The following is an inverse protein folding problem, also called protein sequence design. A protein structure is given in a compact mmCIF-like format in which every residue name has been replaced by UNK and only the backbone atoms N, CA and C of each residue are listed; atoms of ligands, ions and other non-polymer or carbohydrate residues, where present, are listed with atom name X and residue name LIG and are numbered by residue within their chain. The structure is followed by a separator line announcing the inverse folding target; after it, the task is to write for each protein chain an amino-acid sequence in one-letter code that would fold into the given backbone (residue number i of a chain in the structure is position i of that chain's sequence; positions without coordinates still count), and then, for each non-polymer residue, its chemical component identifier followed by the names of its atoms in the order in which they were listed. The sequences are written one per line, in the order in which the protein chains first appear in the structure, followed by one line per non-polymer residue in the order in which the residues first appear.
data_IF_575365318656
#
_entry.id   IF_575365318656
#
_cell.length_a   1.000
_cell.length_b   1.000
_cell.length_c   1.000
_cell.angle_alpha   90.00
_cell.angle_beta   90.00
_cell.angle_gamma   90.00
#
_symmetry.space_group_name_H-M   'P 1'
#
loop_
_entity.id
_entity.type
_entity.pdbx_description
1 polymer ?
#
# COMPACT_ATOMS: atom_id res chain seq x y z
N UNK A 1 -3.65 7.88 17.76
CA UNK A 1 -1.84 7.58 18.56
C UNK A 1 -0.92 7.83 17.24
N UNK A 2 -0.21 7.63 16.89
CA UNK A 2 0.69 7.82 15.19
C UNK A 2 1.41 6.66 15.65
N UNK A 3 1.38 5.30 14.51
CA UNK A 3 2.62 4.23 14.87
C UNK A 3 3.41 4.19 13.56
N UNK A 4 4.88 3.80 13.69
CA UNK A 4 5.56 3.79 12.46
C UNK A 4 6.11 2.15 12.39
N UNK A 5 6.46 1.95 11.09
CA UNK A 5 7.37 0.43 11.10
C UNK A 5 7.99 0.61 9.25
N UNK A 6 8.79 -0.37 9.24
CA UNK A 6 9.36 -0.42 7.81
C UNK A 6 9.42 -1.96 7.20
N UNK A 7 8.29 -2.16 6.89
CA UNK A 7 7.71 -3.54 6.66
C UNK A 7 9.06 -3.78 5.23
N UNK A 8 9.43 -3.36 5.03
CA UNK A 8 10.49 -3.40 3.65
C UNK A 8 11.87 -3.63 4.56
N UNK A 9 12.26 -2.88 5.66
CA UNK A 9 13.47 -2.90 5.76
C UNK A 9 14.48 -4.45 6.23
N UNK A 10 15.46 -5.04 5.18
CA UNK A 10 16.25 -6.16 5.35
C UNK A 10 16.70 -6.25 6.92
N UNK A 11 17.06 -5.46 7.52
CA UNK A 11 16.93 -6.23 9.16
C UNK A 11 15.95 -6.94 9.64
N UNK A 12 14.54 -6.09 9.87
CA UNK A 12 13.76 -6.43 10.38
C UNK A 12 12.85 -7.95 9.59
N UNK A 13 13.45 -8.11 8.00
CA UNK A 13 12.72 -9.15 7.54
C UNK A 13 13.53 -10.47 7.03
N UNK A 14 14.91 -10.31 8.26
CA UNK A 14 16.13 -11.43 8.43
C UNK A 14 15.67 -11.93 9.72
N UNK A 15 14.86 -10.96 10.80
CA UNK A 15 14.91 -11.12 11.86
C UNK A 15 13.37 -11.83 12.44
N UNK A 16 12.72 -12.17 11.45
CA UNK A 16 11.29 -12.24 11.26
C UNK A 16 10.53 -11.42 11.71
N UNK A 17 10.23 -10.12 12.17
CA UNK A 17 9.65 -9.40 13.14
C UNK A 17 9.93 -8.13 12.35
N UNK A 18 8.45 -7.49 12.39
CA UNK A 18 8.63 -5.82 12.20
C UNK A 18 8.44 -5.01 13.42
N UNK A 19 9.18 -4.64 14.28
CA UNK A 19 9.14 -3.10 15.24
C UNK A 19 7.89 -2.24 14.83
N UNK A 20 7.15 -1.90 15.31
CA UNK A 20 6.29 -1.06 15.37
C UNK A 20 6.37 0.41 16.43
N UNK A 21 7.20 1.32 16.00
CA UNK A 21 7.52 2.30 17.09
C UNK A 21 6.25 3.57 17.32
N UNK A 22 6.17 3.58 18.32
CA UNK A 22 5.31 5.12 18.53
C UNK A 22 6.00 6.08 17.98
N UNK A 23 5.51 7.53 18.57
CA UNK A 23 6.10 8.72 18.83
C UNK A 23 6.77 8.66 19.91
N UNK A 24 8.59 9.18 19.84
CA UNK A 24 9.43 9.07 20.33
C UNK A 24 10.65 8.13 20.18
N UNK A 25 10.15 6.54 19.20
CA UNK A 25 10.90 5.82 18.98
C UNK A 25 11.05 4.67 19.58
N UNK A 26 9.91 4.74 20.80
CA UNK A 26 9.90 3.57 21.89
C UNK A 26 9.12 2.51 21.05
N UNK A 27 9.31 1.11 20.86
CA UNK A 27 8.79 0.29 20.31
C UNK A 27 7.74 0.08 20.99
N UNK A 28 6.37 -0.06 20.00
CA UNK A 28 4.80 -0.45 20.73
C UNK A 28 4.41 -1.38 20.82
N UNK A 29 5.18 -2.70 19.99
CA UNK A 29 4.65 -3.70 19.79
C UNK A 29 5.23 -4.30 18.37
N UNK A 30 5.35 -5.42 18.07
CA UNK A 30 5.52 -5.65 16.70
C UNK A 30 4.49 -6.89 15.53
N UNK A 31 4.86 -7.10 14.46
CA UNK A 31 4.14 -7.77 13.84
C UNK A 31 5.06 -8.87 13.44
N UNK A 32 4.67 -10.20 13.33
CA UNK A 32 5.54 -11.29 12.74
C UNK A 32 6.11 -11.46 11.37
N UNK A 33 6.88 -11.84 10.84
CA UNK A 33 7.04 -11.56 9.22
C UNK A 33 7.73 -12.67 8.21
N UNK A 34 7.55 -13.13 7.52
CA UNK A 34 8.48 -14.11 6.98
C UNK A 34 8.25 -13.54 5.38
N UNK A 35 9.74 -13.58 4.59
CA UNK A 35 10.13 -13.43 3.38
C UNK A 35 10.08 -14.79 2.55
N UNK A 36 9.37 -14.76 1.49
CA UNK A 36 9.04 -16.19 0.62
C UNK A 36 10.01 -15.75 -0.67
N UNK A 37 11.20 -16.50 -0.64
CA UNK A 37 11.73 -16.50 -2.69
C UNK A 37 11.01 -18.13 -3.14
N UNK A 38 10.52 -18.10 -4.29
CA UNK A 38 10.10 -18.86 -4.50
C UNK A 38 10.56 -19.18 -6.07
N UNK A 39 11.92 -19.96 -6.43
CA UNK A 39 11.65 -20.54 -7.99
C UNK A 39 10.40 -21.03 -8.61
N UNK A 40 9.00 -20.49 -9.36
CA UNK A 40 8.39 -20.92 -10.09
C UNK A 40 8.50 -21.37 -11.43
N UNK A 41 7.72 -22.20 -12.29
CA UNK A 41 7.48 -22.84 -13.38
C UNK A 41 7.97 -21.80 -14.23
N UNK A 42 7.25 -20.69 -14.31
CA UNK A 42 7.50 -19.73 -15.47
C UNK A 42 8.13 -17.92 -14.73
N UNK A 43 8.47 -17.94 -13.70
CA UNK A 43 9.32 -17.12 -13.03
C UNK A 43 9.67 -17.19 -11.66
N UNK A 44 10.43 -16.41 -10.99
CA UNK A 44 10.96 -16.26 -9.68
C UNK A 44 9.96 -15.32 -9.18
N UNK A 45 9.45 -15.74 -8.13
CA UNK A 45 8.19 -14.97 -7.00
C UNK A 45 8.72 -14.70 -5.88
N UNK A 46 9.24 -13.14 -5.75
CA UNK A 46 9.14 -12.38 -3.92
C UNK A 46 8.01 -12.01 -3.31
N UNK A 47 7.89 -12.55 -2.20
CA UNK A 47 6.52 -11.82 -1.16
C UNK A 47 7.18 -12.20 0.44
N UNK A 48 6.03 -11.30 1.17
CA UNK A 48 6.35 -11.03 2.70
C UNK A 48 5.05 -11.09 2.84
N UNK A 49 4.80 -12.29 3.89
CA UNK A 49 3.54 -12.39 4.56
C UNK A 49 3.65 -11.77 5.88
N UNK A 50 2.80 -11.17 6.49
CA UNK A 50 2.85 -10.46 7.68
C UNK A 50 1.34 -10.79 8.37
N UNK A 51 2.00 -10.83 9.60
CA UNK A 51 1.26 -11.47 10.53
C UNK A 51 1.35 -11.12 12.39
N UNK A 52 0.25 -11.28 13.08
CA UNK A 52 0.52 -10.78 14.29
C UNK A 52 0.93 -11.97 14.90
N UNK A 53 0.76 -13.05 14.71
CA UNK A 53 1.60 -14.41 15.51
C UNK A 53 2.44 -15.06 14.30
N UNK A 54 3.44 -15.84 14.35
CA UNK A 54 3.94 -16.93 13.71
C UNK A 54 3.44 -17.81 13.74
N UNK A 55 3.34 -18.23 12.28
CA UNK A 55 2.17 -19.16 11.27
C UNK A 55 2.79 -20.23 10.41
N UNK A 56 2.30 -21.31 10.26
CA UNK A 56 3.21 -22.66 9.41
C UNK A 56 2.62 -21.92 7.89
N UNK A 57 3.76 -21.69 6.73
CA UNK A 57 3.39 -21.20 5.61
C UNK A 57 3.52 -22.81 4.84
N UNK A 58 2.60 -22.72 3.78
CA UNK A 58 3.09 -24.31 2.89
C UNK A 58 4.62 -24.18 2.04
N UNK A 59 5.32 -25.15 1.85
CA UNK A 59 6.04 -25.56 1.40
C UNK A 59 6.61 -25.07 -0.44
N UNK A 60 7.44 -25.15 -0.81
CA UNK A 60 7.66 -24.66 -2.28
C UNK A 60 7.04 -25.90 -3.34
N UNK A 61 6.38 -25.53 -3.97
CA UNK A 61 5.97 -26.47 -5.19
C UNK A 61 6.62 -26.12 -6.53
N UNK A 62 8.05 -26.63 -6.74
CA UNK A 62 8.88 -26.16 -7.97
C UNK A 62 8.22 -26.11 -9.44
N UNK A 63 7.21 -27.66 -9.43
CA UNK A 63 5.95 -27.15 -10.72
C UNK A 63 5.37 -26.15 -10.75
N UNK A 64 5.15 -25.39 -9.69
CA UNK A 64 4.02 -24.65 -9.70
C UNK A 64 4.16 -23.45 -10.59
N UNK A 65 3.23 -22.66 -11.08
CA UNK A 65 3.17 -21.43 -11.58
C UNK A 65 3.75 -20.37 -10.76
N UNK A 66 3.78 -18.95 -10.74
CA UNK A 66 3.59 -18.01 -9.72
C UNK A 66 2.43 -17.91 -9.21
N UNK A 67 1.46 -17.64 -10.08
CA UNK A 67 0.27 -17.27 -9.89
C UNK A 67 -0.15 -18.90 -8.91
N UNK A 68 -0.47 -19.84 -9.16
CA UNK A 68 -0.27 -21.26 -8.88
C UNK A 68 -0.05 -20.84 -6.94
N UNK A 69 1.43 -20.79 -6.73
CA UNK A 69 2.32 -20.47 -5.73
C UNK A 69 1.25 -19.31 -4.73
N UNK A 70 1.04 -18.20 -5.35
CA UNK A 70 0.56 -16.75 -5.45
C UNK A 70 -1.42 -17.72 -4.02
N UNK A 71 -1.87 -18.07 -5.28
CA UNK A 71 -2.97 -18.74 -4.92
C UNK A 71 -2.98 -19.58 -4.04
N UNK A 72 -2.51 -20.58 -3.69
CA UNK A 72 -1.92 -21.65 -2.50
C UNK A 72 -1.56 -21.01 -1.01
N UNK A 73 -0.66 -19.71 -1.35
CA UNK A 73 -0.55 -19.43 0.09
C UNK A 73 -1.37 -18.29 0.45
N UNK A 74 -2.47 -18.04 -0.34
CA UNK A 74 -3.70 -16.79 0.16
C UNK A 74 -4.37 -18.59 0.79
N UNK A 75 -5.15 -19.42 -0.34
CA UNK A 75 -5.72 -20.57 0.58
C UNK A 75 -5.52 -21.13 1.71
N UNK A 76 -4.27 -20.92 2.32
CA UNK A 76 -3.74 -21.33 3.44
C UNK A 76 -3.75 -20.29 4.35
N UNK A 77 -3.65 -19.09 4.18
CA UNK A 77 -3.52 -18.01 5.12
C UNK A 77 -5.00 -17.53 5.07
N UNK A 78 -6.04 -18.04 4.34
CA UNK A 78 -7.91 -17.82 4.53
C UNK A 78 -7.91 -17.53 6.42
N UNK A 79 -8.78 -16.71 6.58
CA UNK A 79 -9.32 -16.33 8.14
C UNK A 79 -8.55 -16.02 9.13
N UNK A 80 -7.28 -16.35 8.95
CA UNK A 80 -5.77 -15.50 9.91
C UNK A 80 -5.63 -14.03 9.69
N UNK A 81 -6.07 -13.25 8.98
CA UNK A 81 -6.30 -11.89 8.70
C UNK A 81 -4.34 -11.62 8.08
N UNK A 82 -3.22 -12.73 8.05
CA UNK A 82 -2.45 -12.37 7.33
C UNK A 82 -2.64 -11.82 6.12
N UNK A 83 -1.84 -10.61 5.86
CA UNK A 83 -1.51 -9.93 4.65
C UNK A 83 -0.31 -10.03 3.77
N UNK A 84 -0.56 -10.72 2.27
CA UNK A 84 0.98 -10.94 1.75
C UNK A 84 0.87 -9.70 0.71
N UNK A 85 2.28 -9.34 1.14
CA UNK A 85 3.11 -8.58 0.15
C UNK A 85 3.66 -8.81 -1.12
N UNK A 86 3.91 -8.31 -1.89
CA UNK A 86 4.00 -8.66 -3.65
C UNK A 86 5.78 -7.95 -3.52
N UNK A 87 7.06 -8.45 -3.61
CA UNK A 87 7.86 -7.56 -3.42
C UNK A 87 9.04 -7.44 -4.94
N UNK A 88 7.96 -7.79 -6.05
CA UNK A 88 8.67 -7.83 -7.34
C UNK A 88 7.11 -8.01 -7.68
N UNK A 89 6.02 -6.81 -7.78
CA UNK A 89 5.19 -6.84 -8.86
C UNK A 89 5.43 -6.70 -10.04
N UNK A 90 6.24 -6.11 -10.62
CA UNK A 90 6.95 -5.60 -11.86
C UNK A 90 6.62 -7.13 -12.90
N UNK A 91 7.12 -7.89 -12.02
CA UNK A 91 7.27 -9.89 -13.09
C UNK A 91 5.62 -10.14 -13.26
N UNK A 92 4.55 -9.22 -12.62
CA UNK A 92 3.45 -9.80 -13.09
C UNK A 92 2.79 -9.07 -14.13
N UNK A 93 2.33 -9.06 -15.48
CA UNK A 93 1.19 -8.86 -16.10
C UNK A 93 0.21 -8.22 -15.35
N UNK A 94 -0.58 -7.02 -15.39
CA UNK A 94 -1.41 -6.60 -14.71
C UNK A 94 -2.93 -7.23 -14.52
N UNK A 95 -3.07 -8.04 -15.62
CA UNK A 95 -4.06 -8.81 -15.93
C UNK A 95 -3.94 -10.26 -15.08
N UNK A 96 -2.50 -10.26 -14.93
CA UNK A 96 -2.35 -11.67 -13.43
C UNK A 96 -2.45 -11.38 -12.49
N UNK A 97 -2.04 -9.78 -12.10
CA UNK A 97 -2.16 -9.70 -10.69
C UNK A 97 -3.56 -9.36 -10.45
N UNK A 98 -4.74 -9.23 -11.22
CA UNK A 98 -6.16 -9.47 -10.95
C UNK A 98 -6.15 -10.37 -10.46
N UNK A 99 -5.92 -11.59 -10.58
CA UNK A 99 -6.16 -13.01 -10.28
C UNK A 99 -5.78 -12.85 -8.81
N UNK A 100 -4.86 -12.50 -8.71
CA UNK A 100 -4.36 -12.55 -6.96
C UNK A 100 -4.64 -12.21 -6.39
N UNK A 101 -6.09 -12.37 -5.66
CA UNK A 101 -7.21 -11.69 -4.67
C UNK A 101 -6.52 -11.75 -3.50
N UNK A 102 -5.14 -12.60 -3.13
CA UNK A 102 -4.69 -12.52 -1.74
C UNK A 102 -4.05 -11.31 -1.40
N UNK A 103 -3.08 -11.15 -2.50
CA UNK A 103 -1.53 -10.08 -2.61
C UNK A 103 -2.80 -8.84 -2.58
N UNK A 104 -2.41 -7.49 -1.43
CA UNK A 104 -3.01 -6.79 -1.12
C UNK A 104 -2.33 -5.47 -0.72
N UNK A 105 -0.50 -5.74 -0.89
CA UNK A 105 0.45 -4.88 -0.65
C UNK A 105 1.71 -5.20 -1.77
N UNK A 106 1.95 -3.58 -2.09
CA UNK A 106 3.06 -4.00 -2.83
C UNK A 106 4.33 -3.49 -2.74
N UNK A 107 5.23 -3.86 -2.65
CA UNK A 107 6.58 -2.94 -2.69
C UNK A 107 7.00 -2.41 -3.71
N UNK A 108 6.90 -0.57 -3.56
CA UNK A 108 7.38 0.13 -4.91
C UNK A 108 9.38 0.31 -5.07
N UNK A 109 9.75 -0.23 -5.14
CA UNK A 109 11.13 -0.18 -5.05
C UNK A 109 11.57 0.73 -5.83
N UNK A 110 10.69 0.81 -7.07
CA UNK A 110 11.29 1.75 -8.42
C UNK A 110 9.81 2.29 -9.52
N UNK A 111 10.39 2.36 -10.72
CA UNK A 111 9.39 2.97 -11.50
C UNK A 111 8.28 1.82 -12.14
N UNK A 112 9.22 0.97 -11.96
CA UNK A 112 8.23 0.21 -13.09
C UNK A 112 7.16 -1.07 -11.92
N UNK A 113 7.80 -1.00 -10.67
CA UNK A 113 6.51 -1.20 -9.62
C UNK A 113 5.59 -0.35 -8.97
N UNK A 114 6.19 0.85 -9.72
CA UNK A 114 4.92 1.92 -9.46
C UNK A 114 3.72 1.80 -10.98
N UNK A 115 4.20 1.92 -11.74
CA UNK A 115 3.50 1.31 -13.09
C UNK A 115 2.63 0.21 -12.92
N UNK A 116 3.03 -0.82 -12.32
CA UNK A 116 2.41 -2.22 -12.27
C UNK A 116 1.50 -1.69 -11.33
N UNK A 117 1.70 -0.95 -10.46
CA UNK A 117 0.42 -0.47 -9.23
C UNK A 117 -0.66 0.12 -9.47
N UNK A 118 0.00 1.17 -10.36
CA UNK A 118 -0.89 2.18 -11.36
C UNK A 118 -2.07 1.46 -12.33
N UNK A 119 -1.78 0.49 -13.08
CA UNK A 119 -2.07 -0.24 -13.98
C UNK A 119 -3.16 -1.33 -12.87
N UNK A 120 -3.10 -1.81 -11.83
CA UNK A 120 -4.03 -2.77 -10.67
C UNK A 120 -4.80 -1.78 -10.45
N UNK A 121 -4.64 -0.63 -10.14
CA UNK A 121 -5.27 0.11 -9.59
C UNK A 121 -6.38 1.15 -10.41
N UNK A 122 -5.62 0.73 -12.18
CA UNK A 122 -6.91 0.96 -12.91
C UNK A 122 -7.87 0.44 -13.26
N UNK A 123 -7.73 -1.54 -12.74
CA UNK A 123 -8.99 -2.50 -12.61
C UNK A 123 -9.57 -2.44 -11.37
N UNK A 124 -9.59 -1.33 -10.67
CA UNK A 124 -10.21 -0.98 -9.42
C UNK A 124 -9.94 -2.15 -8.10
N UNK A 125 -8.97 -2.51 -8.46
CA UNK A 125 -8.15 -3.41 -7.26
C UNK A 125 -7.72 -2.78 -6.01
N UNK A 126 -8.67 -2.69 -4.68
CA UNK A 126 -8.02 -2.15 -3.90
C UNK A 126 -6.55 -2.79 -3.08
N UNK A 127 -5.25 -2.52 -4.09
CA UNK A 127 -3.91 -2.44 -3.59
C UNK A 127 -3.19 -1.19 -3.10
N UNK A 128 -2.28 -1.83 -2.12
CA UNK A 128 -2.10 -0.16 -1.48
C UNK A 128 0.12 -0.83 -1.75
N UNK A 129 0.50 0.13 -1.71
CA UNK A 129 2.11 0.94 -1.84
C UNK A 129 2.55 0.62 -0.76
N UNK A 130 3.80 -0.11 -0.58
CA UNK A 130 4.80 0.20 0.42
C UNK A 130 6.04 0.70 0.30
N UNK A 131 6.61 0.76 0.72
CA UNK A 131 7.75 2.07 0.26
C UNK A 131 8.38 2.92 1.40
N UNK A 132 9.65 2.80 1.74
CA UNK A 132 10.22 3.62 3.19
C UNK A 132 9.64 3.48 4.48
N UNK A 133 9.53 4.64 5.59
CA UNK A 133 8.83 4.16 6.39
C UNK A 133 7.32 4.38 6.39
N UNK A 134 6.59 3.46 6.70
CA UNK A 134 5.37 3.85 7.17
C UNK A 134 4.85 4.02 8.27
N UNK A 135 3.61 4.92 7.96
CA UNK A 135 3.20 5.87 9.23
C UNK A 135 1.80 5.71 9.37
N UNK A 136 0.91 5.20 10.24
CA UNK A 136 -0.10 4.98 10.48
C UNK A 136 -1.27 5.86 11.92
N UNK A 137 -2.49 5.97 11.65
CA UNK A 137 -3.01 6.67 12.46
C UNK A 137 -3.70 5.41 13.42
N UNK A 138 -3.04 4.88 14.52
CA UNK A 138 -3.77 3.68 15.19
C UNK A 138 -4.60 4.13 16.31
N UNK A 139 -5.69 3.49 16.91
CA UNK A 139 -6.41 4.04 17.93
C UNK A 139 -5.91 3.48 19.07
N UNK A 140 -4.98 2.02 18.97
CA UNK A 140 -4.56 1.52 20.01
C UNK A 140 -3.16 1.14 19.77
N UNK A 141 -1.87 0.95 20.25
CA UNK A 141 -0.58 0.10 20.29
C UNK A 141 -0.67 -1.36 20.22
N UNK A 142 -1.49 -2.24 19.57
CA UNK A 142 -1.59 -3.31 19.55
C UNK A 142 -1.32 -3.19 18.02
N UNK A 143 -0.49 -5.09 17.54
CA UNK A 143 -0.46 -5.79 16.06
C UNK A 143 -1.91 -5.49 15.07
N UNK A 144 -3.20 -5.78 15.71
CA UNK A 144 -4.14 -6.18 14.90
C UNK A 144 -4.26 -4.41 14.39
N UNK A 145 -4.05 -3.46 15.14
CA UNK A 145 -4.56 -2.32 14.91
C UNK A 145 -3.34 -1.84 13.65
N UNK A 146 -2.04 -1.98 13.41
CA UNK A 146 -1.38 -1.92 12.78
C UNK A 146 -1.83 -2.37 11.16
N UNK A 147 -1.95 -3.70 11.91
CA UNK A 147 -2.32 -4.96 10.79
C UNK A 147 -3.42 -4.68 10.20
N UNK A 148 -4.42 -4.03 10.32
CA UNK A 148 -6.00 -3.70 10.18
C UNK A 148 -5.40 -2.62 9.09
N UNK A 149 -4.88 -1.63 9.73
CA UNK A 149 -3.64 -0.21 8.79
C UNK A 149 -3.38 -0.48 7.40
N UNK A 150 -2.35 -1.38 7.75
CA UNK A 150 -1.98 -1.92 5.84
C UNK A 150 -3.50 -3.02 5.28
N UNK A 151 -4.08 -3.29 5.58
CA UNK A 151 -4.99 -4.32 5.00
C UNK A 151 -6.07 -3.27 4.44
N UNK A 152 -6.26 -1.96 4.93
CA UNK A 152 -7.17 -1.23 4.30
C UNK A 152 -6.70 0.33 3.73
N UNK A 153 -5.32 0.17 3.76
CA UNK A 153 -4.33 1.20 3.20
C UNK A 153 -4.66 2.68 4.27
N UNK A 154 -4.78 2.30 5.71
CA UNK A 154 -5.00 3.61 6.55
C UNK A 154 -3.82 4.14 6.97
N UNK A 155 -2.71 4.51 5.94
CA UNK A 155 -1.34 4.86 6.30
C UNK A 155 -0.59 5.78 5.32
N UNK A 156 0.79 6.31 5.50
CA UNK A 156 1.52 6.89 4.74
C UNK A 156 2.70 6.67 4.18
N UNK A 157 3.62 6.28 3.32
CA UNK A 157 4.47 6.44 3.09
C UNK A 157 4.91 7.56 3.05
N UNK A 158 6.60 7.32 4.09
CA UNK A 158 7.00 8.67 4.27
C UNK A 158 9.10 8.31 3.92
N UNK A 159 9.79 9.28 3.06
CA UNK A 159 10.75 8.87 2.91
C UNK A 159 11.69 10.40 3.04
N UNK A 160 11.50 10.48 4.25
CA UNK A 160 12.17 12.11 4.30
C UNK A 160 11.14 13.19 4.66
N UNK A 161 9.91 13.14 4.57
CA UNK A 161 8.86 13.92 4.89
C UNK A 161 7.59 13.19 5.74
N UNK A 162 7.72 13.67 6.94
CA UNK A 162 6.56 12.99 7.67
C UNK A 162 5.42 14.36 7.34
N UNK A 163 3.85 13.15 7.56
CA UNK A 163 2.80 13.92 7.65
C UNK A 163 3.00 14.59 8.98
N UNK A 164 2.04 15.71 9.53
CA UNK A 164 1.84 16.16 10.55
C UNK A 164 0.40 15.59 10.87
N UNK A 165 -0.25 15.91 10.04
CA UNK A 165 -1.54 15.53 10.09
C UNK A 165 -2.25 15.22 8.32
N UNK A 166 -3.22 13.75 8.47
CA UNK A 166 -4.34 13.70 7.13
C UNK A 166 -5.87 13.16 7.93
N UNK A 167 -6.42 14.24 7.16
CA UNK A 167 -7.55 13.85 7.95
C UNK A 167 -8.47 13.26 6.02
N UNK A 168 -8.91 12.23 5.85
CA UNK A 168 -9.54 11.48 4.42
C UNK A 168 -11.26 11.28 5.37
N UNK A 169 -12.11 11.59 4.23
CA UNK A 169 -13.13 11.45 5.13
C UNK A 169 -14.06 10.81 3.20
N UNK A 170 -15.50 11.39 3.30
CA UNK A 170 -16.23 10.57 2.05
C UNK A 170 -16.19 11.92 1.58
N UNK A 171 -15.84 13.18 1.72
CA UNK A 171 -15.97 14.19 0.77
C UNK A 171 -14.83 14.55 0.39
N UNK A 172 -13.53 14.18 1.10
CA UNK A 172 -11.94 14.37 0.53
C UNK A 172 -10.47 14.16 1.53
N UNK A 173 -9.52 15.06 1.17
CA UNK A 173 -8.86 14.98 1.80
C UNK A 173 -7.70 16.76 2.27
N UNK A 174 -7.63 16.55 3.57
CA UNK A 174 -7.13 17.07 3.73
C UNK A 174 -5.88 17.11 4.81
N UNK A 175 -4.63 17.72 4.28
CA UNK A 175 -2.85 17.58 4.64
C UNK A 175 -2.48 18.05 5.32
N UNK A 176 -0.99 18.15 6.27
CA UNK A 176 -0.68 19.49 6.67
C UNK A 176 0.63 18.79 6.92
N UNK A 177 1.99 19.19 6.45
CA UNK A 177 3.76 18.79 6.59
C UNK A 177 4.02 20.24 7.83
N UNK A 178 5.35 19.50 8.62
CA UNK A 178 6.06 20.73 9.11
C UNK A 178 6.79 21.73 8.26
N UNK A 179 6.91 21.16 6.92
CA UNK A 179 7.62 22.16 6.02
C UNK A 179 7.04 22.52 4.97
N UNK A 180 6.85 23.41 3.81
CA UNK A 180 6.75 23.81 2.72
C UNK A 180 6.90 22.53 1.81
N UNK A 181 5.59 22.27 1.17
CA UNK A 181 5.76 20.87 -0.03
C UNK A 181 4.81 21.50 -1.08
N UNK A 182 5.31 20.53 -2.10
CA UNK A 182 3.78 20.42 -3.63
C UNK A 182 3.32 19.31 -3.25
N UNK A 183 1.92 18.99 -3.15
CA UNK A 183 1.56 18.04 -2.86
C UNK A 183 0.76 17.95 -4.44
N UNK A 184 0.65 16.64 -4.73
CA UNK A 184 0.34 16.06 -6.70
C UNK A 184 -1.08 15.36 -6.15
N UNK A 185 -2.00 15.58 -6.72
CA UNK A 185 -3.54 14.53 -6.52
C UNK A 185 -3.12 13.68 -7.96
N UNK A 186 -3.49 12.45 -7.54
CA UNK A 186 -3.44 11.90 -8.50
C UNK A 186 -4.90 10.86 -8.51
N UNK A 187 -5.17 10.46 -9.56
CA UNK A 187 -6.98 10.24 -10.15
C UNK A 187 -6.64 8.59 -10.81
N UNK A 188 -7.34 8.43 -11.54
CA UNK A 188 -7.11 6.65 -12.14
C UNK A 188 -6.35 7.05 -12.90
N UNK A 189 -5.12 5.64 -13.18
CA UNK A 189 -4.33 5.29 -14.44
C UNK A 189 -3.74 6.69 -14.33
N UNK A 190 -3.04 6.89 -12.80
CA UNK A 190 -1.82 7.93 -12.71
C UNK A 190 -1.93 8.92 -13.08
N UNK A 191 -3.08 9.46 -13.24
CA UNK A 191 -2.98 11.41 -14.01
C UNK A 191 -3.47 12.35 -13.20
N UNK A 192 -2.62 12.85 -12.81
CA UNK A 192 -2.49 14.14 -11.97
C UNK A 192 -3.44 15.04 -12.48
N UNK A 193 -4.65 15.43 -11.51
CA UNK A 193 -6.22 16.29 -11.63
C UNK A 193 -5.54 17.49 -10.73
N UNK A 194 -4.42 18.00 -9.78
CA UNK A 194 -4.38 18.62 -9.07
C UNK A 194 -3.26 18.76 -8.48
N UNK A 195 -2.48 20.21 -8.75
CA UNK A 195 -1.23 20.84 -7.52
C UNK A 195 -1.24 21.87 -6.83
N UNK A 196 -1.00 21.28 -5.79
CA UNK A 196 -0.81 22.80 -4.63
C UNK A 196 0.43 22.81 -3.73
N UNK A 197 0.90 23.95 -4.10
CA UNK A 197 2.27 24.15 -2.99
C UNK A 197 1.81 24.92 -1.64
N UNK A 198 2.43 24.93 -0.40
CA UNK A 198 2.37 25.00 0.73
C UNK A 198 2.42 23.85 1.86
N UNK A 199 2.17 24.35 3.39
CA UNK A 199 2.31 23.02 4.31
C UNK A 199 1.15 22.38 4.62
N UNK A 200 0.33 23.37 4.00
CA UNK A 200 -1.14 22.50 3.83
C UNK A 200 -1.97 22.79 3.06
N UNK A 201 -3.09 21.74 2.76
CA UNK A 201 -3.80 21.69 1.54
C UNK A 201 -4.77 20.11 1.73
N UNK A 202 -5.81 21.39 0.90
CA UNK A 202 -7.43 20.47 0.85
C UNK A 202 -7.62 19.97 -0.59
N UNK A 203 -7.96 18.41 -1.13
CA UNK A 203 -8.94 18.02 -1.81
C UNK A 203 -10.43 17.83 -1.78
N UNK A 204 -10.78 18.07 -2.64
CA UNK A 204 -12.52 17.72 -2.59
C UNK A 204 -13.03 16.81 -3.55
N UNK A 205 -13.30 15.95 -3.61
CA UNK A 205 -13.50 14.73 -4.44
C UNK A 205 -14.95 15.15 -5.32
N UNK A 206 -15.31 14.74 -6.28
CA UNK A 206 -16.10 14.97 -7.39
C UNK A 206 -16.58 13.97 -7.79
N UNK A 207 -16.17 12.93 -7.44
CA UNK A 207 -17.11 11.35 -7.63
C UNK A 207 -16.87 10.72 -8.87
N UNK A 208 -15.69 11.40 -9.66
CA UNK A 208 -15.48 10.43 -11.08
C UNK A 208 -13.57 10.23 -11.44
N UNK A 209 -13.44 10.36 -9.93
CA UNK A 209 -11.80 10.08 -9.72
C UNK A 209 -11.71 8.21 -9.74
N UNK A 210 -12.67 7.89 -9.47
CA UNK A 210 -12.33 6.58 -9.27
C UNK A 210 -11.35 6.26 -7.76
N UNK A 211 -10.42 6.50 -7.84
CA UNK A 211 -9.59 6.68 -6.45
C UNK A 211 -8.95 7.78 -6.72
N UNK A 212 -8.59 8.17 -5.01
CA UNK A 212 -7.41 9.62 -5.43
C UNK A 212 -6.24 9.12 -4.12
N UNK A 213 -5.24 9.63 -4.93
CA UNK A 213 -3.95 9.15 -4.11
C UNK A 213 -3.05 10.79 -3.97
N UNK A 214 -2.41 11.16 -2.75
CA UNK A 214 -1.60 12.24 -2.70
C UNK A 214 -0.43 11.38 -2.96
N UNK A 215 0.95 12.40 -3.49
CA UNK A 215 1.60 12.84 -3.56
C UNK A 215 2.99 13.68 -3.41
N UNK A 216 3.39 13.83 -2.18
CA UNK A 216 3.45 15.15 -1.30
C UNK A 216 5.45 15.30 -1.29
N UNK A 217 5.51 16.20 -1.73
CA UNK A 217 6.81 16.24 -2.39
C UNK A 217 7.99 17.82 -1.61
N UNK A 218 9.21 17.46 -1.07
CA UNK A 218 10.09 18.78 -0.13
C UNK A 218 11.19 18.71 -0.46
N UNK A 219 12.20 19.54 -0.42
CA UNK A 219 13.38 19.49 -0.36
C UNK A 219 13.99 18.58 0.02
N UNK A 220 13.10 17.92 1.58
CA UNK A 220 14.14 17.10 2.35
C UNK A 220 13.60 15.48 2.07
N UNK A 221 12.32 15.33 1.06
CA UNK A 221 11.54 14.04 1.35
C UNK A 221 10.34 14.31 0.39
N UNK A 222 9.68 13.17 0.54
CA UNK A 222 8.49 12.47 -0.30
C UNK A 222 7.65 11.63 0.68
N UNK A 223 6.14 11.93 0.80
CA UNK A 223 5.62 11.40 1.13
C UNK A 223 4.04 10.82 0.59
N UNK A 224 3.72 9.27 0.78
CA UNK A 224 2.94 8.83 -0.74
C UNK A 224 1.46 8.80 0.45
N UNK A 225 0.04 9.13 -0.17
CA UNK A 225 -0.54 7.94 0.51
C UNK A 225 -1.44 7.40 -0.15
N UNK A 226 -2.36 5.96 0.57
CA UNK A 226 -2.78 5.21 -0.41
C UNK A 226 -3.67 5.57 -1.33
N UNK A 227 -4.24 5.29 -2.07
CA UNK A 227 -5.69 5.06 -2.71
C UNK A 227 -6.80 4.99 -1.91
N UNK A 228 -7.27 5.99 -2.08
CA UNK A 228 -9.32 6.15 -1.35
C UNK A 228 -9.64 5.87 -2.77
N UNK A 229 -10.56 4.71 -2.64
CA UNK A 229 -11.37 4.41 -3.62
C UNK A 229 -12.61 5.48 -3.35
N UNK A 230 -13.31 6.30 -5.02
CA UNK A 230 -14.25 7.31 -4.46
C UNK A 230 -15.29 6.21 -5.21
N UNK A 231 -16.56 6.38 -4.78
CA UNK A 231 -17.58 6.24 -4.88
C UNK A 231 -18.50 7.09 -6.10
N UNK A 232 -18.96 6.60 -6.90
CA UNK A 232 -20.22 7.57 -8.01
C UNK A 232 -20.96 8.47 -7.62
N UNK A 233 -21.07 9.41 -7.60
CA UNK A 233 -21.97 10.33 -7.10
C UNK A 233 -23.37 10.09 -7.48
N UNK A 234 -25.01 9.75 -7.14
CA UNK A 234 -26.46 9.30 -7.85
C UNK A 234 -26.34 10.47 -8.33
N UNK A 235 -26.84 10.17 -9.47
CA UNK A 235 -27.39 11.17 -10.78
C UNK A 235 -26.18 12.05 -11.81
N UNK A 236 -25.04 11.71 -11.73
CA UNK A 236 -24.15 11.56 -12.63
C UNK A 236 -23.92 10.40 -13.96
N UNK A 237 -24.35 11.12 -15.03
CA UNK A 237 -24.19 10.21 -15.90
C UNK A 237 -22.84 9.43 -15.92
N UNK A 238 -22.83 8.03 -16.30
CA UNK A 238 -21.55 7.76 -16.32
C UNK A 238 -21.44 8.45 -17.80
N UNK A 239 -20.02 9.04 -17.58
CA UNK A 239 -18.80 9.98 -19.02
C UNK A 239 -18.21 8.72 -19.54
N UNK A 240 -19.45 8.44 -20.80
CA UNK A 240 -18.69 7.69 -21.81
C UNK A 240 -17.68 6.95 -22.29
N UNK A 241 -16.83 6.76 -21.78
CA UNK A 241 -15.40 6.98 -21.91
C UNK A 241 -15.12 6.54 -23.52
N UNK A 242 -15.32 7.16 -24.44
CA UNK A 242 -14.73 7.02 -25.84
C UNK A 242 -13.54 6.86 -26.02
N UNK A 243 -13.25 5.13 -26.29
CA UNK A 243 -11.56 4.70 -26.68
C UNK A 243 -10.95 5.68 -27.58
N UNK A 244 -9.85 5.83 -27.22
CA UNK A 244 -8.98 6.22 -28.43
C UNK A 244 -7.72 5.27 -28.51
#
# INVERSE_FOLDING_TARGET
MRATCEPLDPAAQRAGRIPVLGDGGRELCALWTQVLERPCSDRHLRLQVIAIEPMELPAAEPSESATGALARLERALRGSGALIALLNPAVFPPAQIALAEGARLFALADAADEASWDAVLSLGLPVYGLRGRIACACLTAHPGAVLSALAYGNFACEEGLALERLDEDRAGVAWRTGVPAEATVIVRGGYEAARQQGAEGRWADRGNEAYVRLVIRSAGGTCWTQPRFIAPRAGQPAQQQHGH
#
